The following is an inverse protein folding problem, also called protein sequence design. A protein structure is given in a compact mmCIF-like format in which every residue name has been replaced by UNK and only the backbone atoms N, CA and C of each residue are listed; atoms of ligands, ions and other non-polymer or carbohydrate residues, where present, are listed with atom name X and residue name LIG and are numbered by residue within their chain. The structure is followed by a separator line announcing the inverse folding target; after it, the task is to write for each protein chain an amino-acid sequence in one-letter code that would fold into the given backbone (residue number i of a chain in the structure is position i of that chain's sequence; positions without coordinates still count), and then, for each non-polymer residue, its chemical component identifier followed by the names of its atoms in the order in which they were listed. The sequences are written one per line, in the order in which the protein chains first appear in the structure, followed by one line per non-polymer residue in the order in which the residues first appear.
data_IF_559625591224
#
_entry.id   IF_559625591224
#
_cell.length_a   1.000
_cell.length_b   1.000
_cell.length_c   1.000
_cell.angle_alpha   90.00
_cell.angle_beta   90.00
_cell.angle_gamma   90.00
#
_symmetry.space_group_name_H-M   'P 1'
#
loop_
_entity.id
_entity.type
_entity.pdbx_description
1 polymer ?
#
# COMPACT_ATOMS: atom_id res chain seq x y z
N UNK A 1 -17.69 -8.98 -7.67
CA UNK A 1 -18.68 -10.01 -7.29
C UNK A 1 -18.72 -8.88 -5.60
N UNK A 2 -20.36 -8.56 -5.18
CA UNK A 2 -20.44 -7.69 -3.87
C UNK A 2 -21.30 -8.08 -3.39
N UNK A 3 -21.47 -8.13 -2.32
CA UNK A 3 -22.98 -8.79 -1.28
C UNK A 3 -23.06 -7.19 -0.21
N UNK A 4 -24.01 -6.99 0.05
CA UNK A 4 -24.41 -5.81 0.98
C UNK A 4 -25.77 -6.57 1.65
N UNK A 5 -25.39 -7.11 2.93
CA UNK A 5 -26.47 -7.39 3.93
C UNK A 5 -26.74 -6.45 4.69
N UNK A 6 -27.80 -6.39 5.50
CA UNK A 6 -28.02 -5.65 6.79
C UNK A 6 -28.06 -6.97 8.07
N UNK A 7 -27.31 -6.27 9.29
CA UNK A 7 -27.12 -7.51 9.98
C UNK A 7 -28.00 -7.06 11.36
N UNK A 8 -29.21 -7.65 12.18
CA UNK A 8 -30.19 -6.74 12.84
C UNK A 8 -30.78 -6.06 12.73
N UNK A 9 -30.84 -4.75 13.29
CA UNK A 9 -31.66 -3.77 13.21
C UNK A 9 -30.67 -2.26 12.43
N UNK A 10 -29.45 -2.54 12.95
CA UNK A 10 -28.53 -1.24 12.82
C UNK A 10 -27.16 -1.37 12.36
N UNK A 11 -26.80 -2.63 11.67
CA UNK A 11 -25.73 -3.22 11.18
C UNK A 11 -25.82 -3.38 9.55
N UNK A 12 -24.58 -2.79 8.53
CA UNK A 12 -24.84 -3.08 7.61
C UNK A 12 -23.36 -3.27 7.16
N UNK A 13 -23.17 -4.60 6.76
CA UNK A 13 -22.21 -5.21 6.31
C UNK A 13 -22.22 -5.62 4.51
N UNK A 14 -20.81 -4.96 4.40
CA UNK A 14 -20.74 -5.08 3.05
C UNK A 14 -19.66 -5.73 2.50
N UNK A 15 -19.43 -7.36 1.35
CA UNK A 15 -18.24 -7.85 1.61
C UNK A 15 -17.87 -7.29 -0.21
N UNK A 16 -16.88 -7.08 -0.58
CA UNK A 16 -16.51 -7.26 -2.19
C UNK A 16 -15.40 -8.10 -2.49
N UNK A 17 -15.74 -8.47 -3.29
CA UNK A 17 -14.09 -9.32 -3.88
C UNK A 17 -14.17 -9.08 -5.48
N UNK A 18 -12.77 -8.89 -5.79
CA UNK A 18 -12.45 -8.49 -6.94
C UNK A 18 -10.94 -9.32 -7.49
N UNK A 19 -11.44 -10.00 -8.41
CA UNK A 19 -10.36 -10.74 -9.07
C UNK A 19 -10.22 -10.10 -10.43
N UNK A 20 -8.91 -10.12 -11.01
CA UNK A 20 -8.19 -8.93 -11.95
C UNK A 20 -7.45 -10.26 -12.32
N UNK A 21 -7.29 -10.50 -14.00
CA UNK A 21 -5.89 -11.29 -14.56
C UNK A 21 -5.98 -10.19 -15.62
N UNK A 22 -4.41 -10.04 -16.02
CA UNK A 22 -3.85 -9.53 -16.42
C UNK A 22 -3.00 -10.08 -17.65
N UNK A 23 -2.76 -9.87 -18.97
CA UNK A 23 -2.44 -11.15 -19.99
C UNK A 23 -1.71 -9.70 -20.87
N UNK A 24 -0.16 -10.47 -21.63
CA UNK A 24 0.29 -10.25 -22.52
C UNK A 24 1.31 -8.45 -22.13
N UNK A 25 1.86 -8.62 -20.90
CA UNK A 25 2.54 -7.30 -20.26
C UNK A 25 3.65 -7.62 -20.73
N UNK A 26 4.25 -6.47 -21.15
CA UNK A 26 5.69 -5.94 -21.85
C UNK A 26 6.28 -6.78 -20.44
N UNK A 27 7.57 -7.88 -20.53
CA UNK A 27 8.22 -7.87 -19.77
C UNK A 27 9.59 -7.72 -20.63
N UNK A 28 10.63 -7.25 -19.57
CA UNK A 28 11.92 -6.80 -20.43
C UNK A 28 12.70 -7.62 -19.38
N UNK A 29 13.95 -8.47 -20.10
CA UNK A 29 15.02 -9.16 -20.04
C UNK A 29 15.95 -8.52 -20.39
N UNK A 30 17.50 -8.66 -19.88
CA UNK A 30 18.65 -7.90 -19.71
C UNK A 30 20.06 -9.43 -20.07
N UNK A 31 20.49 -9.85 -21.08
CA UNK A 31 21.65 -10.48 -20.74
C UNK A 31 22.65 -9.82 -20.93
N UNK A 32 23.94 -10.22 -20.53
CA UNK A 32 25.13 -9.71 -21.13
C UNK A 32 25.84 -11.11 -21.63
N UNK A 33 26.43 -10.91 -22.99
CA UNK A 33 26.84 -12.00 -24.06
C UNK A 33 28.41 -11.53 -23.50
N UNK A 34 28.67 -12.83 -22.88
CA UNK A 34 30.03 -13.12 -22.31
C UNK A 34 31.18 -13.00 -23.12
N UNK A 35 31.02 -12.83 -24.43
CA UNK A 35 32.16 -12.95 -25.77
C UNK A 35 32.15 -11.58 -26.15
N UNK A 36 31.12 -10.85 -26.26
CA UNK A 36 30.92 -9.76 -26.76
C UNK A 36 31.48 -8.82 -25.86
N UNK A 37 30.97 -9.00 -24.66
CA UNK A 37 30.44 -7.99 -22.90
C UNK A 37 29.29 -7.18 -23.68
N UNK A 38 28.35 -7.14 -24.23
CA UNK A 38 27.14 -6.58 -24.97
C UNK A 38 26.12 -6.98 -24.15
N UNK A 39 25.25 -5.72 -23.92
CA UNK A 39 24.07 -6.23 -23.41
C UNK A 39 23.30 -6.32 -24.24
N UNK A 40 22.80 -7.02 -24.21
CA UNK A 40 21.15 -7.70 -25.32
C UNK A 40 20.54 -7.19 -24.09
N UNK A 41 18.93 -6.61 -24.30
CA UNK A 41 17.97 -6.67 -23.92
C UNK A 41 16.96 -6.90 -24.95
N UNK A 42 15.81 -7.88 -24.69
CA UNK A 42 14.43 -7.73 -25.10
C UNK A 42 13.41 -7.78 -24.56
N UNK A 43 12.51 -7.50 -25.16
CA UNK A 43 10.91 -7.27 -24.53
C UNK A 43 10.38 -8.44 -25.04
N UNK A 44 9.26 -9.23 -24.62
CA UNK A 44 8.54 -10.01 -24.61
C UNK A 44 7.25 -9.77 -24.35
N UNK A 45 5.85 -10.04 -24.61
CA UNK A 45 5.01 -9.93 -24.32
C UNK A 45 4.30 -11.06 -23.44
N UNK A 46 5.26 -11.70 -22.43
CA UNK A 46 4.74 -13.10 -21.66
C UNK A 46 4.30 -12.80 -20.44
N UNK A 47 4.20 -11.49 -19.79
CA UNK A 47 4.00 -10.70 -18.50
C UNK A 47 2.26 -11.90 -18.29
N UNK A 48 2.54 -12.14 -17.00
CA UNK A 48 0.88 -12.26 -16.66
C UNK A 48 0.96 -11.56 -15.11
N UNK A 49 -0.38 -10.94 -14.68
CA UNK A 49 -0.35 -10.85 -13.42
C UNK A 49 -1.96 -11.34 -12.80
N UNK A 50 -2.26 -11.79 -12.11
CA UNK A 50 -3.56 -12.05 -11.12
C UNK A 50 -3.50 -11.56 -9.77
N UNK A 51 -4.73 -10.86 -9.58
CA UNK A 51 -4.76 -10.40 -8.48
C UNK A 51 -5.91 -10.20 -7.94
N UNK A 52 -6.28 -10.80 -6.30
CA UNK A 52 -7.44 -11.13 -5.87
C UNK A 52 -7.48 -9.79 -4.58
N UNK A 53 -8.41 -9.60 -4.80
CA UNK A 53 -8.49 -8.46 -3.83
C UNK A 53 -10.31 -8.38 -2.97
N UNK A 54 -9.82 -8.13 -1.75
CA UNK A 54 -10.82 -8.53 -0.70
C UNK A 54 -11.39 -7.49 -0.18
N UNK A 55 -12.86 -6.95 0.41
CA UNK A 55 -12.99 -5.42 1.28
C UNK A 55 -14.06 -6.14 1.67
N UNK A 56 -13.98 -5.70 3.23
CA UNK A 56 -14.84 -5.95 4.00
C UNK A 56 -15.20 -5.09 5.17
N UNK A 57 -16.39 -4.32 4.96
CA UNK A 57 -16.78 -3.18 5.87
C UNK A 57 -18.13 -3.28 6.72
N UNK A 58 -18.27 -2.99 7.90
CA UNK A 58 -19.43 -2.60 8.53
C UNK A 58 -19.44 -0.92 9.10
N UNK A 59 -20.50 -0.85 9.36
CA UNK A 59 -21.17 0.18 9.26
C UNK A 59 -22.56 0.30 10.16
N UNK A 60 -22.76 1.50 10.84
CA UNK A 60 -24.19 1.62 11.43
C UNK A 60 -24.92 2.00 10.10
N UNK A 61 -26.57 1.57 10.28
CA UNK A 61 -27.23 1.66 9.37
C UNK A 61 -28.06 3.06 9.28
N UNK A 62 -28.03 3.86 10.66
CA UNK A 62 -28.30 4.98 10.80
C UNK A 62 -27.46 5.59 12.02
N UNK A 63 -26.28 6.94 12.41
CA UNK A 63 -26.20 7.48 13.17
C UNK A 63 -26.42 7.21 14.83
N UNK A 64 -25.10 6.69 15.29
CA UNK A 64 -25.86 6.56 16.82
C UNK A 64 -25.68 8.14 17.30
N UNK A 65 -26.89 8.43 17.86
CA UNK A 65 -27.71 9.72 18.61
C UNK A 65 -27.43 10.18 19.88
N UNK A 66 -26.29 10.77 20.25
CA UNK A 66 -26.43 11.04 21.66
C UNK A 66 -25.72 12.47 22.14
N UNK A 67 -27.29 12.86 22.80
CA UNK A 67 -27.74 14.08 22.96
C UNK A 67 -27.70 14.98 21.94
N UNK A 68 -26.85 15.75 21.48
CA UNK A 68 -26.74 16.58 19.86
C UNK A 68 -25.52 16.21 19.17
N UNK A 69 -24.99 15.54 18.87
CA UNK A 69 -24.15 14.73 18.20
C UNK A 69 -24.33 13.21 17.73
N UNK A 70 -24.29 13.20 16.58
CA UNK A 70 -24.26 11.76 15.84
C UNK A 70 -22.59 11.00 15.30
N UNK A 71 -23.08 10.34 15.93
CA UNK A 71 -21.59 9.02 15.74
C UNK A 71 -22.11 8.59 14.58
N UNK A 72 -21.30 8.14 13.45
CA UNK A 72 -20.98 7.11 12.31
C UNK A 72 -19.75 6.88 12.29
N UNK A 73 -19.70 5.77 13.09
CA UNK A 73 -18.45 4.34 13.02
C UNK A 73 -18.83 3.47 11.74
N UNK A 74 -17.19 3.62 10.68
CA UNK A 74 -16.90 2.96 9.94
C UNK A 74 -15.48 1.59 10.09
N UNK A 75 -15.71 0.27 10.69
CA UNK A 75 -14.80 -0.36 10.42
C UNK A 75 -14.56 -1.15 8.78
N UNK A 76 -13.09 -0.88 8.10
CA UNK A 76 -13.08 -0.92 6.81
C UNK A 76 -11.49 -2.27 6.65
N UNK A 77 -11.93 -3.77 6.35
CA UNK A 77 -10.85 -4.63 6.02
C UNK A 77 -10.69 -5.00 4.68
N UNK A 78 -9.36 -4.60 4.18
CA UNK A 78 -8.81 -4.89 2.76
C UNK A 78 -8.06 -5.70 3.10
N UNK A 79 -7.99 -6.69 1.95
CA UNK A 79 -6.54 -7.34 2.05
C UNK A 79 -6.88 -7.63 0.21
N UNK A 80 -5.24 -7.57 -0.05
CA UNK A 80 -4.85 -7.50 -1.80
C UNK A 80 -3.50 -8.58 -2.04
N UNK A 81 -3.64 -9.10 -2.39
CA UNK A 81 -2.52 -10.39 -3.09
C UNK A 81 -2.54 -10.29 -4.72
N UNK A 82 -1.29 -10.52 -5.00
CA UNK A 82 -0.85 -10.33 -6.74
C UNK A 82 0.05 -11.24 -6.35
N UNK A 83 0.35 -12.25 -7.67
CA UNK A 83 0.79 -13.44 -8.21
C UNK A 83 1.08 -13.08 -10.06
N UNK A 84 2.11 -13.09 -10.20
CA UNK A 84 2.76 -12.75 -11.34
C UNK A 84 3.81 -13.39 -12.18
N UNK A 85 4.17 -13.47 -13.13
CA UNK A 85 5.84 -13.60 -13.66
C UNK A 85 6.58 -12.53 -14.45
N UNK A 86 6.13 -10.86 -13.76
CA UNK A 86 7.06 -10.19 -14.63
C UNK A 86 8.30 -9.39 -13.19
N UNK A 87 8.77 -10.69 -12.19
CA UNK A 87 9.35 -10.35 -11.08
C UNK A 87 10.24 -9.45 -11.33
N UNK A 88 11.36 -9.38 -12.36
CA UNK A 88 12.62 -9.23 -12.18
C UNK A 88 12.67 -7.76 -12.69
N UNK A 89 11.22 -7.47 -13.55
CA UNK A 89 11.67 -6.05 -14.19
C UNK A 89 11.92 -4.41 -13.82
N UNK A 90 11.96 -4.64 -11.96
CA UNK A 90 12.12 -3.29 -11.58
C UNK A 90 13.53 -3.07 -11.17
N UNK A 91 14.86 -2.89 -12.19
CA UNK A 91 16.19 -2.96 -11.49
C UNK A 91 16.67 -4.44 -11.27
N UNK A 92 16.04 -5.32 -11.09
CA UNK A 92 16.78 -6.43 -10.37
C UNK A 92 17.76 -7.10 -12.04
N UNK A 93 18.54 -8.04 -11.79
CA UNK A 93 19.23 -7.93 -13.09
C UNK A 93 20.35 -9.33 -12.86
N UNK A 94 20.18 -10.31 -14.02
CA UNK A 94 21.15 -11.47 -13.87
C UNK A 94 22.17 -11.60 -13.39
N UNK A 95 22.85 -12.48 -12.84
CA UNK A 95 24.14 -12.06 -12.72
C UNK A 95 24.98 -12.17 -13.81
N UNK A 96 26.46 -11.17 -14.15
CA UNK A 96 27.40 -11.35 -15.04
C UNK A 96 28.11 -12.68 -15.92
N UNK A 97 27.69 -13.98 -14.83
CA UNK A 97 28.16 -15.13 -15.02
C UNK A 97 27.50 -15.87 -16.52
N UNK A 98 26.28 -15.22 -17.12
CA UNK A 98 25.94 -16.11 -18.05
C UNK A 98 25.11 -17.28 -17.99
N UNK A 99 24.91 -18.10 -16.71
CA UNK A 99 24.30 -19.00 -16.67
C UNK A 99 22.95 -18.73 -15.63
N UNK A 100 22.77 -17.65 -16.15
CA UNK A 100 20.80 -17.39 -15.49
C UNK A 100 21.21 -17.82 -14.05
N UNK A 101 21.85 -17.43 -13.31
CA UNK A 101 21.92 -18.12 -11.81
C UNK A 101 22.20 -16.63 -10.96
N UNK A 102 21.35 -16.69 -9.81
CA UNK A 102 21.55 -15.52 -8.78
C UNK A 102 21.62 -16.30 -7.41
N UNK A 103 22.16 -15.19 -6.57
CA UNK A 103 21.39 -15.60 -4.90
C UNK A 103 20.40 -14.86 -4.43
N UNK A 104 19.37 -15.83 -3.85
CA UNK A 104 17.98 -15.62 -3.46
C UNK A 104 17.62 -16.13 -2.38
N UNK A 105 17.73 -15.37 -0.95
CA UNK A 105 17.63 -15.98 0.65
C UNK A 105 18.48 -16.77 0.75
N UNK A 106 19.88 -16.86 0.13
CA UNK A 106 20.62 -17.07 0.17
C UNK A 106 21.34 -18.82 -0.33
N UNK A 107 20.53 -18.84 -0.89
CA UNK A 107 20.66 -20.10 -1.90
C UNK A 107 20.68 -19.43 -3.49
N UNK A 108 21.69 -20.12 -4.80
CA UNK A 108 22.28 -20.49 -5.63
C UNK A 108 20.96 -20.98 -6.49
N UNK A 109 20.05 -20.26 -7.09
CA UNK A 109 19.00 -20.49 -7.67
C UNK A 109 18.74 -20.10 -9.41
N UNK A 110 18.19 -20.55 -10.10
CA UNK A 110 17.78 -19.60 -11.24
C UNK A 110 17.04 -18.77 -11.39
N UNK A 111 17.34 -17.46 -12.24
CA UNK A 111 17.15 -16.20 -11.74
C UNK A 111 15.52 -16.51 -11.78
N UNK A 112 14.54 -17.61 -13.34
CA UNK A 112 13.53 -17.50 -13.72
C UNK A 112 12.69 -18.43 -12.21
N UNK A 113 13.39 -18.78 -11.74
CA UNK A 113 12.59 -19.19 -10.35
C UNK A 113 12.34 -18.36 -9.09
N UNK A 114 13.04 -16.90 -8.96
CA UNK A 114 12.72 -16.22 -8.22
C UNK A 114 11.12 -15.61 -7.94
N UNK A 115 10.66 -15.59 -7.22
CA UNK A 115 8.87 -15.39 -6.81
C UNK A 115 9.20 -14.15 -7.37
N UNK A 116 8.28 -13.61 -7.66
CA UNK A 116 7.59 -12.28 -7.92
C UNK A 116 7.46 -11.21 -7.11
N UNK A 117 8.13 -10.66 -6.83
CA UNK A 117 8.29 -9.64 -5.54
C UNK A 117 6.79 -8.63 -5.67
N UNK A 118 5.57 -9.62 -4.78
CA UNK A 118 4.63 -8.81 -4.49
C UNK A 118 5.08 -7.61 -2.77
N UNK A 119 4.87 -6.64 -3.80
CA UNK A 119 5.50 -5.40 -2.25
C UNK A 119 3.83 -4.52 -1.74
N UNK A 120 3.16 -5.32 -2.17
CA UNK A 120 1.84 -4.55 -1.85
C UNK A 120 1.54 -4.63 -0.50
N UNK A 121 1.38 -4.40 0.51
CA UNK A 121 0.58 -4.57 1.70
C UNK A 121 -0.81 -5.30 2.23
N UNK A 122 -0.34 -6.88 1.77
CA UNK A 122 -1.56 -7.27 2.45
C UNK A 122 -2.81 -7.34 2.76
N UNK A 123 -2.94 -6.62 4.26
CA UNK A 123 -4.10 -6.53 4.89
C UNK A 123 -3.95 -4.71 5.30
N UNK A 124 -5.28 -4.59 5.35
CA UNK A 124 -5.27 -2.81 5.51
C UNK A 124 -6.44 -2.72 6.46
N UNK A 125 -6.41 -2.48 8.04
CA UNK A 125 -7.53 -1.86 8.45
C UNK A 125 -8.08 -0.28 8.49
N UNK A 126 -9.10 0.18 8.47
CA UNK A 126 -9.30 1.67 8.74
C UNK A 126 -10.80 1.54 9.82
N UNK A 127 -10.22 2.37 10.60
CA UNK A 127 -11.64 2.83 11.58
C UNK A 127 -11.83 4.35 11.35
N UNK A 128 -13.08 4.43 10.38
CA UNK A 128 -13.42 5.96 10.13
C UNK A 128 -14.42 6.04 11.45
N UNK A 129 -14.30 7.21 12.20
CA UNK A 129 -15.40 7.79 12.84
C UNK A 129 -15.62 9.00 13.29
N UNK A 130 -16.96 9.67 12.38
CA UNK A 130 -17.01 10.71 11.91
C UNK A 130 -18.33 11.29 13.60
N UNK A 131 -18.15 12.46 14.22
CA UNK A 131 -18.70 13.02 15.15
C UNK A 131 -19.33 14.18 14.73
N UNK A 132 -20.33 14.35 14.98
CA UNK A 132 -21.31 15.86 13.80
C UNK A 132 -22.24 16.46 14.94
N UNK A 133 -22.18 17.45 15.06
CA UNK A 133 -22.45 18.30 15.96
C UNK A 133 -23.91 19.44 15.47
N UNK A 134 -24.79 18.83 15.18
CA UNK A 134 -26.16 19.18 14.49
C UNK A 134 -26.54 21.01 14.69
N UNK A 135 -26.61 21.62 15.42
CA UNK A 135 -26.75 23.20 16.56
C UNK A 135 -25.48 24.07 16.16
N UNK A 136 -24.42 23.62 15.92
CA UNK A 136 -23.15 24.54 15.50
C UNK A 136 -23.15 23.75 14.02
N UNK A 137 -23.08 23.10 13.56
CA UNK A 137 -22.73 22.81 12.21
C UNK A 137 -20.98 22.01 12.11
N UNK A 138 -20.60 21.49 13.45
CA UNK A 138 -18.96 21.22 13.93
C UNK A 138 -19.51 19.67 13.30
N UNK A 139 -18.22 19.28 12.31
CA UNK A 139 -18.35 17.77 11.76
C UNK A 139 -16.63 17.73 12.42
N UNK A 140 -15.89 16.41 13.21
CA UNK A 140 -14.83 16.11 13.47
C UNK A 140 -14.88 14.56 12.97
N UNK A 141 -13.85 14.53 11.88
CA UNK A 141 -13.47 13.11 10.93
C UNK A 141 -12.61 12.62 11.55
N UNK A 142 -12.23 11.32 12.01
CA UNK A 142 -11.24 10.38 12.31
C UNK A 142 -11.08 9.26 11.21
N UNK A 143 -9.88 8.81 10.87
CA UNK A 143 -9.36 8.10 10.42
C UNK A 143 -8.29 7.75 11.03
N UNK A 144 -8.54 6.16 11.24
CA UNK A 144 -7.23 5.31 12.02
C UNK A 144 -6.79 4.03 11.25
N UNK A 145 -5.55 4.23 10.27
CA UNK A 145 -5.46 2.83 9.64
C UNK A 145 -4.00 2.32 9.76
N UNK A 146 -4.44 1.01 10.36
CA UNK A 146 -3.23 0.13 10.54
C UNK A 146 -3.00 -0.50 8.95
N UNK A 147 -1.40 -0.73 8.68
CA UNK A 147 -1.62 -1.29 7.91
C UNK A 147 -0.53 -2.72 8.15
N UNK A 148 -0.31 -3.93 7.88
CA UNK A 148 0.71 -4.71 7.60
C UNK A 148 1.69 -4.70 6.73
N UNK A 149 2.77 -4.88 7.43
CA UNK A 149 4.76 -5.31 6.86
C UNK A 149 3.97 -5.76 5.41
N UNK A 150 4.75 -4.86 4.57
CA UNK A 150 5.18 -5.25 3.51
C UNK A 150 6.67 -5.91 3.23
N UNK A 151 6.59 -6.88 2.09
CA UNK A 151 8.12 -7.27 2.23
C UNK A 151 8.69 -6.11 0.88
N UNK A 152 10.25 -6.14 0.47
CA UNK A 152 10.57 -5.41 -0.25
C UNK A 152 11.74 -6.40 -0.42
N UNK A 153 12.14 -6.67 -1.66
CA UNK A 153 13.76 -7.28 -2.34
C UNK A 153 14.86 -6.03 -2.32
N UNK A 154 15.60 -6.28 -2.08
CA UNK A 154 17.11 -5.81 -1.57
C UNK A 154 17.95 -6.38 -2.71
N UNK A 155 18.74 -5.56 -3.08
CA UNK A 155 20.69 -6.26 -3.92
C UNK A 155 21.57 -6.35 -2.73
N UNK A 156 22.16 -7.46 -2.58
CA UNK A 156 22.96 -7.24 -1.21
C UNK A 156 24.11 -6.29 -1.71
N UNK A 157 25.26 -5.46 -1.26
CA UNK A 157 26.31 -5.08 -1.67
C UNK A 157 27.24 -6.33 -0.52
N UNK A 158 28.47 -5.97 -1.22
CA UNK A 158 29.89 -6.92 -0.37
C UNK A 158 29.49 -6.28 0.80
N UNK A 159 28.77 -4.90 1.68
CA UNK A 159 29.42 -4.86 2.70
C UNK A 159 28.26 -5.35 3.81
N UNK A 160 27.06 -5.84 3.11
CA UNK A 160 25.95 -6.04 4.00
C UNK A 160 26.00 -7.17 4.64
N UNK A 161 25.62 -7.73 5.88
CA UNK A 161 26.18 -8.97 6.85
C UNK A 161 25.37 -10.40 5.99
N UNK A 162 24.59 -9.95 5.73
CA UNK A 162 24.05 -11.55 4.76
C UNK A 162 24.60 -11.54 3.15
N UNK A 163 25.41 -10.57 2.86
CA UNK A 163 26.08 -10.92 1.94
C UNK A 163 27.60 -12.27 1.79
N UNK A 164 27.25 -13.24 0.70
CA UNK A 164 28.25 -14.70 0.77
C UNK A 164 28.88 -14.44 0.00
N UNK A 165 30.16 -13.60 0.41
CA UNK A 165 31.28 -14.13 -0.64
C UNK A 165 31.70 -15.21 -1.29
N UNK A 166 31.90 -16.38 -0.91
CA UNK A 166 31.57 -17.78 -1.52
C UNK A 166 30.61 -17.17 -3.25
N UNK A 167 29.72 -16.61 -2.81
CA UNK A 167 29.03 -16.36 -4.28
C UNK A 167 29.50 -14.86 -4.93
N UNK A 168 30.34 -14.31 -5.16
CA UNK A 168 30.91 -12.86 -5.66
C UNK A 168 30.55 -12.90 -6.77
N UNK A 169 30.42 -13.85 -7.93
CA UNK A 169 30.20 -13.42 -8.90
C UNK A 169 28.77 -13.42 -9.46
N UNK A 170 28.08 -13.90 -8.30
CA UNK A 170 26.45 -13.75 -8.50
C UNK A 170 25.86 -12.63 -7.75
N UNK A 171 24.55 -12.22 -8.36
CA UNK A 171 24.12 -10.56 -7.63
C UNK A 171 22.81 -11.37 -6.66
N UNK A 172 22.75 -10.80 -5.82
CA UNK A 172 22.54 -11.42 -4.48
C UNK A 172 21.19 -10.74 -3.99
N UNK A 173 20.13 -11.52 -3.81
CA UNK A 173 18.97 -10.94 -2.97
C UNK A 173 18.35 -11.43 -2.07
N UNK A 174 17.75 -10.42 -1.41
CA UNK A 174 17.07 -11.18 -0.13
C UNK A 174 15.78 -9.95 -0.19
N UNK A 175 14.47 -10.98 0.30
CA UNK A 175 13.35 -10.24 0.65
C UNK A 175 13.36 -9.80 2.27
N UNK A 176 13.63 -8.13 2.51
CA UNK A 176 13.42 -7.98 3.86
C UNK A 176 12.05 -7.52 4.08
N UNK A 177 11.18 -7.63 5.45
CA UNK A 177 10.02 -7.37 5.77
C UNK A 177 10.44 -6.01 6.46
N UNK A 178 9.34 -4.60 6.02
CA UNK A 178 9.46 -3.75 6.01
C UNK A 178 8.52 -3.68 7.83
N UNK A 179 8.43 -2.38 8.26
CA UNK A 179 7.40 -2.43 9.42
C UNK A 179 6.15 -1.87 8.95
N UNK A 180 5.30 -2.80 9.89
CA UNK A 180 4.00 -2.14 9.82
C UNK A 180 3.61 -0.95 9.95
N UNK A 181 2.37 -0.35 10.24
CA UNK A 181 2.39 1.33 9.91
C UNK A 181 0.96 1.36 10.75
N UNK A 182 1.18 2.30 11.70
CA UNK A 182 -0.58 2.89 12.03
C UNK A 182 -0.38 4.57 12.10
N UNK A 183 -1.52 5.13 11.01
CA UNK A 183 -1.65 6.22 10.92
C UNK A 183 -2.67 6.76 11.63
N UNK A 184 -3.11 8.35 12.21
CA UNK A 184 -4.13 8.47 12.38
C UNK A 184 -3.99 9.96 11.91
N UNK A 185 -5.73 9.81 11.10
CA UNK A 185 -5.63 11.51 10.35
C UNK A 185 -6.76 11.55 10.92
N UNK A 186 -7.05 13.47 11.36
CA UNK A 186 -8.29 14.00 11.57
C UNK A 186 -8.41 15.23 10.82
N UNK A 187 -9.97 15.70 10.73
CA UNK A 187 -9.92 17.02 10.22
C UNK A 187 -11.61 17.78 10.86
N UNK A 188 -11.40 18.59 11.12
CA UNK A 188 -12.39 19.17 11.68
C UNK A 188 -12.85 20.42 10.88
N UNK A 189 -14.44 20.43 10.38
CA UNK A 189 -14.59 21.18 9.78
C UNK A 189 -15.95 21.96 10.35
N UNK A 190 -16.09 23.15 10.22
CA UNK A 190 -17.00 23.76 10.74
C UNK A 190 -18.10 24.49 10.03
N UNK A 191 -19.53 24.54 9.46
CA UNK A 191 -20.10 25.33 8.83
C UNK A 191 -21.51 26.23 9.60
N UNK A 192 -20.83 27.69 10.11
CA UNK A 192 -21.36 28.40 10.44
C UNK A 192 -22.70 28.44 10.58
N UNK A 193 -23.39 27.91 11.50
CA UNK A 193 -25.14 28.32 10.64
C UNK A 193 -25.78 29.58 10.83
N UNK A 194 -25.13 30.74 11.09
CA UNK A 194 -25.52 32.00 11.18
C UNK A 194 -24.53 32.85 8.94
N UNK A 195 -23.55 31.72 9.06
CA UNK A 195 -23.15 32.06 7.21
C UNK A 195 -23.88 30.50 6.58
N UNK A 196 -25.11 29.98 6.62
CA UNK A 196 -25.60 28.91 6.00
C UNK A 196 -25.90 29.16 4.63
N UNK A 197 -26.96 30.29 4.70
CA UNK A 197 -27.06 31.12 3.34
C UNK A 197 -25.63 30.86 2.35
N UNK A 198 -24.69 31.35 2.88
CA UNK A 198 -23.49 31.91 1.74
C UNK A 198 -22.36 30.32 1.86
N UNK A 199 -22.71 29.46 2.57
CA UNK A 199 -22.57 27.80 2.02
C UNK A 199 -21.49 27.75 2.48
N UNK A 200 -20.20 28.77 2.97
CA UNK A 200 -18.95 28.66 3.94
C UNK A 200 -18.90 27.30 4.92
N UNK A 201 -17.54 26.89 4.16
CA UNK A 201 -16.88 26.04 5.90
C UNK A 201 -15.48 26.25 5.47
N UNK A 202 -15.27 26.38 6.54
CA UNK A 202 -14.02 25.96 7.49
C UNK A 202 -13.39 24.66 7.59
N UNK A 203 -12.03 24.56 7.33
CA UNK A 203 -11.62 23.05 7.79
C UNK A 203 -9.90 23.22 8.23
N UNK A 204 -9.91 21.99 9.11
CA UNK A 204 -8.29 22.02 9.30
C UNK A 204 -8.34 20.55 9.36
N UNK A 205 -7.18 20.12 8.67
CA UNK A 205 -6.71 18.91 8.87
C UNK A 205 -5.30 18.54 9.52
N UNK A 206 -5.43 17.58 10.56
CA UNK A 206 -4.09 16.85 10.72
C UNK A 206 -3.66 15.69 10.15
N UNK A 207 -3.19 15.48 8.84
CA UNK A 207 -2.80 14.24 8.38
C UNK A 207 -1.38 13.39 9.46
N UNK A 208 -1.93 12.31 10.16
CA UNK A 208 -0.63 11.92 10.50
C UNK A 208 -0.30 12.06 11.98
N UNK A 209 -1.20 12.46 12.56
CA UNK A 209 -1.31 12.50 14.11
C UNK A 209 -0.51 12.50 14.97
N UNK A 210 -0.21 10.78 14.65
CA UNK A 210 0.83 10.15 15.82
C UNK A 210 2.59 10.64 15.44
N UNK A 211 2.58 11.28 14.03
CA UNK A 211 4.27 11.69 13.51
C UNK A 211 4.72 10.24 13.26
N UNK A 212 3.95 9.27 12.86
CA UNK A 212 4.72 7.93 12.49
C UNK A 212 5.56 7.88 11.31
N UNK A 213 6.94 7.23 11.67
CA UNK A 213 7.93 7.10 10.70
C UNK A 213 8.07 5.63 10.08
N UNK A 214 7.20 5.72 9.23
CA UNK A 214 7.36 3.78 8.72
C UNK A 214 8.01 3.76 7.68
N UNK A 215 9.01 3.04 7.44
CA UNK A 215 9.46 2.92 6.12
C UNK A 215 8.55 2.32 5.24
N UNK A 216 8.05 3.10 4.20
CA UNK A 216 7.22 2.92 3.26
C UNK A 216 7.22 2.22 1.55
N UNK A 217 8.73 2.48 1.78
CA UNK A 217 9.84 1.63 0.58
C UNK A 217 10.89 1.32 0.34
N UNK A 218 11.79 1.04 -0.12
CA UNK A 218 12.82 1.04 -0.34
C UNK A 218 13.40 0.60 -1.55
N UNK A 219 14.47 1.30 -1.72
CA UNK A 219 15.85 1.08 -2.92
C UNK A 219 15.75 -0.44 -3.29
N UNK A 220 16.37 -0.99 -4.31
CA UNK A 220 16.85 -2.22 -4.46
C UNK A 220 18.41 -2.41 -4.02
N UNK A 221 19.15 -1.23 -3.29
CA UNK A 221 20.31 -1.14 -2.34
C UNK A 221 19.60 -0.74 -1.50
N UNK A 222 18.53 -1.12 -0.67
CA UNK A 222 18.27 -1.23 0.45
C UNK A 222 18.14 0.44 1.36
N UNK A 223 18.34 1.29 0.70
CA UNK A 223 17.68 2.73 1.11
C UNK A 223 16.28 2.97 0.88
N UNK A 224 15.96 3.33 2.83
CA UNK A 224 14.22 3.29 2.87
C UNK A 224 13.68 4.55 2.59
N UNK A 225 12.82 4.71 2.33
CA UNK A 225 11.72 6.24 2.01
C UNK A 225 11.01 5.83 2.87
N UNK A 226 10.48 7.01 3.69
CA UNK A 226 9.58 6.67 4.55
C UNK A 226 8.23 7.68 4.18
N UNK A 227 7.18 7.25 5.40
CA UNK A 227 6.15 7.64 4.88
C UNK A 227 6.09 9.60 5.38
N UNK A 228 5.30 10.30 4.74
CA UNK A 228 5.45 11.54 5.35
C UNK A 228 4.89 11.31 6.40
N UNK A 229 5.60 12.84 6.92
CA UNK A 229 5.59 13.26 8.81
C UNK A 229 4.11 13.73 9.06
N UNK A 230 3.83 14.37 10.28
CA UNK A 230 2.65 14.84 10.17
C UNK A 230 2.39 16.29 9.39
N UNK A 231 1.44 16.75 9.09
CA UNK A 231 1.22 17.77 7.56
C UNK A 231 -0.09 18.34 8.29
N UNK A 232 -0.06 19.54 8.22
CA UNK A 232 -1.16 20.34 8.35
C UNK A 232 -1.96 21.15 7.03
N UNK A 233 -3.26 21.22 7.12
CA UNK A 233 -3.91 22.31 5.94
C UNK A 233 -5.18 22.97 6.84
N UNK A 234 -5.38 23.72 6.49
CA UNK A 234 -6.25 24.70 6.64
C UNK A 234 -7.41 25.11 5.31
N UNK A 235 -8.68 24.67 5.01
CA UNK A 235 -9.23 25.03 3.82
C UNK A 235 -10.39 25.97 4.02
N UNK A 236 -10.91 26.84 3.29
CA UNK A 236 -11.97 27.54 3.45
C UNK A 236 -12.93 27.13 2.00
N UNK A 237 -14.10 26.63 1.97
CA UNK A 237 -14.81 26.50 1.06
C UNK A 237 -15.83 27.12 0.61
N UNK A 238 -16.27 27.86 -0.52
CA UNK A 238 -17.72 28.61 -0.41
C UNK A 238 -18.39 27.40 -1.63
N UNK A 239 -20.00 27.00 -1.78
CA UNK A 239 -20.58 26.80 -2.81
C UNK A 239 -21.27 27.99 -2.81
N UNK A 240 -21.58 27.98 -4.66
CA UNK A 240 -22.58 29.63 -5.19
C UNK A 240 -23.50 28.60 -5.86
#
# INVERSE_FOLDING_TARGET
MGLQQKIGKNVIARANYVYREAHDQISKSSRTDSATKTTITEYNNDGKTKTHSFNLSFELAEPLHISQVDINPQIVFSYIKSKGNLSLNNGYEESNTGDNQVVYNGNLVSYDSVPVADFNNPLKISLNMDFTHQPSGLVWANTLTWQEARKARIILGKTNAQYISEYSDYKQYVDEKLDSSLTWDTRLSWTPQFLKQQNLTFSADILNVLDSKTAVDTTNTGVATYASGRTFWLDVSMKF
#
